data_IF_675028946424
#
_entry.id   IF_675028946424
#
_cell.length_a   1.000
_cell.length_b   1.000
_cell.length_c   1.000
_cell.angle_alpha   90.00
_cell.angle_beta   90.00
_cell.angle_gamma   90.00
#
_symmetry.space_group_name_H-M   'P 1'
#
loop_
_entity.id
_entity.type
_entity.pdbx_description
1 polymer ?
#
# COMPACT_ATOMS: atom_id res chain seq x y z
N UNK A 1 -31.78 -2.86 -46.95
CA UNK A 1 -31.66 -3.90 -45.29
C UNK A 1 -31.85 -2.16 -44.78
N UNK A 2 -32.85 -2.15 -43.47
CA UNK A 2 -32.93 -0.89 -42.60
C UNK A 2 -31.40 -0.72 -41.82
N UNK A 3 -30.84 0.34 -41.57
CA UNK A 3 -29.64 0.17 -40.73
C UNK A 3 -30.17 -0.51 -39.33
N UNK A 4 -30.14 -1.03 -38.36
CA UNK A 4 -30.29 -1.53 -37.02
C UNK A 4 -29.86 -0.35 -36.36
N UNK A 5 -30.91 0.29 -35.44
CA UNK A 5 -30.56 1.05 -34.25
C UNK A 5 -29.27 0.21 -33.35
N UNK A 6 -28.67 0.63 -33.54
CA UNK A 6 -27.28 0.45 -32.63
C UNK A 6 -27.35 0.75 -31.37
N UNK A 7 -28.35 0.49 -30.20
CA UNK A 7 -28.66 0.85 -29.11
C UNK A 7 -27.53 1.13 -27.99
N UNK A 8 -27.34 2.61 -27.32
CA UNK A 8 -26.13 2.64 -27.14
C UNK A 8 -25.87 2.04 -26.06
N UNK A 9 -24.76 1.38 -25.53
CA UNK A 9 -24.37 0.89 -24.67
C UNK A 9 -24.69 1.05 -23.47
N UNK A 10 -25.69 0.32 -22.79
CA UNK A 10 -26.03 0.82 -21.60
C UNK A 10 -24.82 0.60 -20.26
N UNK A 11 -23.79 0.57 -20.56
CA UNK A 11 -22.43 0.35 -19.85
C UNK A 11 -21.41 1.46 -19.28
N UNK A 12 -22.22 2.60 -20.03
CA UNK A 12 -21.82 4.07 -19.72
C UNK A 12 -22.81 4.64 -18.43
N UNK A 13 -23.52 4.37 -17.93
CA UNK A 13 -24.70 5.00 -17.17
C UNK A 13 -23.91 5.05 -16.06
N UNK A 14 -23.21 6.45 -15.11
CA UNK A 14 -22.79 6.32 -13.77
C UNK A 14 -23.17 5.67 -12.63
N UNK A 15 -24.70 5.33 -12.73
CA UNK A 15 -25.17 3.85 -11.92
C UNK A 15 -25.17 2.48 -11.75
N UNK A 16 -24.07 2.28 -12.95
CA UNK A 16 -23.61 1.18 -13.22
C UNK A 16 -22.01 0.65 -12.83
N UNK A 17 -21.45 1.61 -12.24
CA UNK A 17 -20.25 2.31 -12.19
C UNK A 17 -20.38 2.12 -11.21
N UNK A 18 -19.29 0.93 -9.98
CA UNK A 18 -19.50 0.68 -9.00
C UNK A 18 -18.97 1.68 -8.03
N UNK A 19 -17.58 2.39 -8.31
CA UNK A 19 -17.13 3.59 -7.56
C UNK A 19 -18.25 4.52 -7.31
N UNK A 20 -18.96 4.57 -8.31
CA UNK A 20 -20.10 5.52 -8.16
C UNK A 20 -21.27 5.20 -7.06
N UNK A 21 -21.82 4.22 -7.30
CA UNK A 21 -22.66 3.48 -6.61
C UNK A 21 -21.88 3.30 -4.96
N UNK A 22 -20.89 3.05 -4.94
CA UNK A 22 -20.10 3.11 -3.47
C UNK A 22 -20.51 4.27 -2.78
N UNK A 23 -19.79 5.27 -3.63
CA UNK A 23 -19.48 6.64 -3.12
C UNK A 23 -21.05 7.13 -3.12
N UNK A 24 -22.39 7.39 -3.63
CA UNK A 24 -23.37 7.20 -3.23
C UNK A 24 -23.99 6.60 -1.84
N UNK A 25 -24.16 5.36 -1.52
CA UNK A 25 -24.19 4.77 -0.70
C UNK A 25 -23.51 5.51 0.51
N UNK A 26 -22.01 5.55 0.44
CA UNK A 26 -21.61 5.74 1.52
C UNK A 26 -21.37 7.18 1.61
N UNK A 27 -21.96 8.69 0.93
CA UNK A 27 -22.17 9.59 1.11
C UNK A 27 -22.67 10.47 0.41
N UNK A 28 -23.41 10.05 -0.76
CA UNK A 28 -24.22 10.51 -1.92
C UNK A 28 -25.75 11.27 -0.10
N UNK A 29 -25.71 12.37 -1.22
CA UNK A 29 -26.89 12.95 -0.85
C UNK A 29 -28.49 12.12 -0.99
N UNK A 30 -29.57 12.71 0.03
CA UNK A 30 -30.89 11.61 0.07
C UNK A 30 -31.78 11.95 -1.59
N UNK A 31 -30.92 12.55 -2.18
CA UNK A 31 -31.89 12.45 -3.30
C UNK A 31 -30.98 11.62 -4.30
N UNK A 32 -29.34 11.76 -3.99
CA UNK A 32 -28.50 10.74 -5.28
C UNK A 32 -28.88 9.09 -4.50
N UNK A 33 -29.13 9.33 -3.17
CA UNK A 33 -29.47 7.78 -3.02
C UNK A 33 -30.97 7.05 -3.49
N UNK A 34 -31.84 7.94 -3.50
CA UNK A 34 -33.25 7.49 -4.28
C UNK A 34 -33.34 7.67 -6.03
N UNK A 35 -32.91 7.89 -6.23
CA UNK A 35 -31.96 8.39 -7.56
C UNK A 35 -31.60 6.59 -8.10
N UNK A 36 -30.26 6.38 -6.79
CA UNK A 36 -29.79 5.38 -6.97
C UNK A 36 -30.53 4.02 -6.71
N UNK A 37 -31.93 4.32 -6.30
CA UNK A 37 -32.67 3.22 -5.37
C UNK A 37 -33.59 3.09 -6.76
N UNK A 38 -34.46 4.14 -7.23
CA UNK A 38 -35.07 4.11 -8.33
C UNK A 38 -34.51 3.18 -9.31
N UNK A 39 -33.13 3.58 -9.91
CA UNK A 39 -32.72 3.14 -10.85
C UNK A 39 -32.59 1.59 -11.04
N UNK A 40 -32.16 1.15 -9.28
CA UNK A 40 -31.64 -0.44 -9.68
C UNK A 40 -33.60 -1.16 -8.95
N UNK A 41 -34.42 -0.34 -9.18
CA UNK A 41 -35.59 -0.79 -7.86
C UNK A 41 -35.25 -1.26 -6.79
N UNK A 42 -34.69 -1.22 -6.63
CA UNK A 42 -34.51 -1.48 -5.07
C UNK A 42 -35.55 -1.25 -4.40
N UNK A 43 -36.06 -1.85 -2.99
CA UNK A 43 -37.10 -0.98 -1.55
C UNK A 43 -36.10 -0.52 -0.86
N UNK A 44 -36.73 0.41 0.06
CA UNK A 44 -35.76 0.95 0.63
C UNK A 44 -34.64 0.53 2.10
N UNK A 45 -35.86 -0.62 2.68
CA UNK A 45 -34.86 -1.71 3.13
C UNK A 45 -33.46 -2.45 2.21
N UNK A 46 -33.91 -2.45 1.00
CA UNK A 46 -32.33 -3.01 -0.20
C UNK A 46 -31.22 -1.85 0.25
N UNK A 47 -31.68 -0.28 -0.34
CA UNK A 47 -31.17 0.23 0.10
C UNK A 47 -30.22 0.61 0.85
N UNK A 48 -30.86 0.46 2.30
CA UNK A 48 -30.30 0.32 3.82
C UNK A 48 -29.52 -0.48 4.20
N UNK A 49 -29.51 -1.85 3.30
CA UNK A 49 -28.71 -2.95 3.81
C UNK A 49 -27.24 -3.00 2.76
N UNK A 50 -27.59 -2.15 1.92
CA UNK A 50 -26.50 -1.61 0.64
C UNK A 50 -25.21 -1.03 1.51
N UNK A 51 -25.99 0.19 2.14
CA UNK A 51 -25.44 1.35 2.47
C UNK A 51 -24.61 0.89 3.61
N UNK A 52 -25.15 -0.07 4.64
CA UNK A 52 -24.53 -0.71 5.92
C UNK A 52 -23.81 -1.62 5.57
N UNK A 53 -23.77 -2.66 4.41
CA UNK A 53 -22.78 -3.51 4.42
C UNK A 53 -21.31 -2.89 3.34
N UNK A 54 -22.01 -1.65 2.41
CA UNK A 54 -20.35 -0.72 1.90
C UNK A 54 -20.02 -0.36 2.79
N UNK A 55 -20.35 0.23 3.97
CA UNK A 55 -19.66 1.04 5.34
C UNK A 55 -18.97 0.16 6.07
N UNK A 56 -19.74 -1.11 6.37
CA UNK A 56 -18.71 -2.39 6.94
C UNK A 56 -17.71 -2.55 5.93
N UNK A 57 -17.74 -2.93 5.10
CA UNK A 57 -16.60 -3.34 3.96
C UNK A 57 -15.16 -2.06 3.98
N UNK A 58 -15.84 -0.89 4.03
CA UNK A 58 -14.98 0.06 4.30
C UNK A 58 -14.45 -0.20 5.99
N UNK A 59 -14.43 -0.27 7.10
CA UNK A 59 -14.74 -0.72 8.26
C UNK A 59 -13.38 -1.92 7.94
N UNK A 60 -14.17 -2.82 7.35
CA UNK A 60 -12.89 -4.21 7.52
C UNK A 60 -11.86 -4.27 6.59
N UNK A 61 -11.95 -3.38 5.33
CA UNK A 61 -10.76 -3.10 4.53
C UNK A 61 -9.71 -2.46 5.26
N UNK A 62 -9.66 -1.09 6.36
CA UNK A 62 -9.22 -0.42 7.27
C UNK A 62 -8.41 -1.49 8.03
N UNK A 63 -9.16 -2.17 8.96
CA UNK A 63 -9.21 -3.33 9.96
C UNK A 63 -8.06 -4.31 9.14
N UNK A 64 -8.26 -4.67 8.40
CA UNK A 64 -7.37 -5.82 7.35
C UNK A 64 -6.05 -4.80 7.18
N UNK A 65 -5.77 -3.49 6.31
CA UNK A 65 -4.80 -2.98 6.21
C UNK A 65 -4.24 -2.76 7.63
N UNK A 66 -4.58 -2.25 8.92
CA UNK A 66 -3.97 -1.92 9.65
C UNK A 66 -3.19 -3.53 10.19
N UNK A 67 -4.14 -3.99 10.42
CA UNK A 67 -3.67 -5.79 10.73
C UNK A 67 -2.18 -6.17 10.12
N UNK A 68 -2.32 -5.89 8.49
CA UNK A 68 -1.31 -5.91 7.72
C UNK A 68 -0.29 -5.55 7.94
N UNK A 69 -0.58 -3.89 8.28
CA UNK A 69 0.68 -3.47 8.24
C UNK A 69 1.12 -3.76 10.08
N UNK A 70 0.52 -3.85 11.17
CA UNK A 70 0.82 -4.77 12.19
C UNK A 70 1.54 -5.66 12.15
N UNK A 71 1.41 -6.54 11.24
CA UNK A 71 2.27 -8.20 11.11
C UNK A 71 3.29 -7.71 9.89
N UNK A 72 3.68 -6.73 9.19
CA UNK A 72 4.89 -6.56 8.59
C UNK A 72 5.60 -6.12 9.46
N UNK A 73 5.54 -5.13 10.69
CA UNK A 73 6.62 -4.42 11.75
C UNK A 73 6.70 -5.72 12.73
N UNK A 74 5.47 -5.72 13.42
CA UNK A 74 5.62 -7.04 14.61
C UNK A 74 5.11 -8.36 15.12
N UNK A 75 4.34 -8.48 13.58
CA UNK A 75 3.71 -9.37 14.01
C UNK A 75 4.73 -11.10 13.50
N UNK A 76 4.27 -11.98 14.40
CA UNK A 76 4.87 -13.48 14.08
C UNK A 76 5.13 -13.57 12.76
N UNK A 77 5.88 -14.42 12.03
CA UNK A 77 5.61 -15.42 10.90
C UNK A 77 4.53 -15.68 11.02
N UNK A 78 3.68 -15.82 9.83
CA UNK A 78 2.73 -17.06 9.01
C UNK A 78 2.45 -17.98 9.83
N UNK A 79 1.34 -18.56 10.57
CA UNK A 79 1.39 -20.02 10.19
C UNK A 79 1.39 -20.80 8.85
N UNK A 80 1.51 -22.13 9.34
CA UNK A 80 1.43 -22.95 8.11
C UNK A 80 0.04 -22.97 7.11
N UNK A 81 -0.92 -23.03 7.87
CA UNK A 81 -2.56 -22.28 6.81
C UNK A 81 -2.37 -21.32 6.15
N UNK A 82 -1.63 -20.14 7.41
CA UNK A 82 -1.84 -18.67 6.63
C UNK A 82 -0.49 -18.44 5.02
N UNK A 83 0.67 -19.22 5.12
CA UNK A 83 1.48 -19.46 4.34
C UNK A 83 1.22 -20.39 3.26
N UNK A 84 0.36 -21.60 3.10
CA UNK A 84 0.13 -22.19 2.48
C UNK A 84 -0.70 -21.91 1.54
N UNK A 85 -1.47 -20.28 2.12
CA UNK A 85 -2.23 -19.82 1.29
C UNK A 85 -2.28 -18.30 1.05
N UNK A 86 -1.34 -17.94 1.37
CA UNK A 86 -0.62 -16.82 0.76
C UNK A 86 -0.82 -15.35 1.18
N UNK A 87 -0.10 -14.48 0.50
CA UNK A 87 -0.69 -12.42 0.76
C UNK A 87 -2.26 -12.43 0.69
N UNK A 88 -2.69 -13.33 0.20
CA UNK A 88 -4.68 -13.47 -0.36
C UNK A 88 -5.18 -13.17 1.24
N UNK A 89 -4.48 -14.25 2.61
CA UNK A 89 -5.18 -14.42 3.89
C UNK A 89 -5.50 -12.75 4.32
N UNK A 90 -4.56 -11.85 4.33
CA UNK A 90 -4.81 -10.48 4.68
C UNK A 90 -5.81 -9.67 3.68
N UNK A 91 -5.90 -9.92 2.34
CA UNK A 91 -7.04 -9.63 1.65
C UNK A 91 -8.56 -10.27 1.52
N UNK A 92 -8.56 -11.23 2.96
CA UNK A 92 -9.59 -11.74 3.04
C UNK A 92 -10.33 -10.79 4.04
N UNK A 93 -11.39 -10.52 4.15
CA UNK A 93 -12.28 -9.67 5.14
C UNK A 93 -12.14 -9.84 6.54
N UNK A 94 -11.78 -9.29 7.57
CA UNK A 94 -11.70 -9.78 8.97
C UNK A 94 -12.56 -10.45 9.72
N UNK A 95 -13.90 -10.77 9.00
CA UNK A 95 -15.17 -11.76 9.61
C UNK A 95 -14.80 -12.75 9.21
N UNK A 96 -14.34 -12.88 8.16
CA UNK A 96 -14.56 -14.42 7.13
C UNK A 96 -13.05 -15.10 7.23
N UNK A 97 -12.04 -14.68 7.65
CA UNK A 97 -10.61 -14.93 7.93
C UNK A 97 -10.36 -15.81 8.66
N UNK A 98 -10.64 -15.93 9.84
CA UNK A 98 -10.72 -17.38 10.72
C UNK A 98 -11.26 -18.41 10.14
N UNK A 99 -12.68 -18.67 9.69
CA UNK A 99 -13.63 -18.98 8.78
C UNK A 99 -12.52 -20.09 7.75
N UNK A 100 -11.61 -19.01 7.28
CA UNK A 100 -10.81 -19.97 5.76
C UNK A 100 -10.00 -20.33 6.66
N UNK A 101 -8.96 -19.80 7.89
CA UNK A 101 -8.10 -20.99 8.22
C UNK A 101 -8.78 -22.39 8.59
N UNK A 102 -9.72 -22.16 9.42
CA UNK A 102 -10.57 -23.61 9.83
C UNK A 102 -10.92 -24.50 8.63
N UNK A 103 -11.15 -24.05 7.65
CA UNK A 103 -11.33 -24.67 6.59
C UNK A 103 -10.37 -25.30 5.93
N UNK A 104 -9.10 -24.24 5.68
CA UNK A 104 -7.95 -24.97 5.48
C UNK A 104 -7.55 -26.37 6.19
N UNK A 105 -7.46 -25.92 7.47
CA UNK A 105 -7.31 -27.01 8.63
C UNK A 105 -7.92 -28.40 8.75
N UNK A 106 -9.38 -28.21 8.10
CA UNK A 106 -10.29 -29.49 7.12
C UNK A 106 -9.77 -29.85 6.20
N UNK A 107 -8.38 -29.38 5.53
CA UNK A 107 -7.84 -30.26 4.22
C UNK A 107 -8.83 -29.06 2.88
N UNK A 108 -9.65 -28.50 3.16
CA UNK A 108 -10.32 -27.90 2.16
C UNK A 108 -9.56 -26.58 1.40
N UNK A 109 -8.98 -26.58 -0.01
CA UNK A 109 -8.12 -25.94 -0.80
C UNK A 109 -8.49 -24.58 -1.40
N UNK A 110 -8.56 -23.65 -0.31
CA UNK A 110 -9.81 -22.51 0.01
C UNK A 110 -8.89 -21.60 -1.14
N UNK A 111 -9.63 -20.79 -2.29
CA UNK A 111 -8.39 -19.78 -3.46
C UNK A 111 -8.57 -18.59 -2.99
N UNK A 112 -9.85 -18.76 -2.62
CA UNK A 112 -10.47 -17.19 -2.62
C UNK A 112 -11.58 -17.38 -1.58
N UNK A 113 -11.59 -15.92 -0.92
CA UNK A 113 -13.22 -15.44 -0.02
C UNK A 113 -12.98 -13.83 -0.29
N UNK A 114 -14.47 -13.68 -0.45
CA UNK A 114 -14.66 -12.51 -0.31
C UNK A 114 -16.18 -12.20 0.33
N UNK A 115 -16.41 -11.10 0.92
CA UNK A 115 -17.67 -10.57 1.50
C UNK A 115 -17.88 -8.96 0.32
N UNK A 116 -18.93 -9.04 -0.37
CA UNK A 116 -19.39 -8.31 -1.40
C UNK A 116 -20.37 -7.14 -0.81
N UNK A 117 -20.64 -6.10 -1.43
CA UNK A 117 -21.35 -4.76 -1.05
C UNK A 117 -22.63 -5.09 -0.74
N UNK A 118 -23.59 -6.21 -1.02
CA UNK A 118 -24.70 -6.38 -0.83
C UNK A 118 -24.61 -7.50 0.27
N UNK A 119 -23.58 -7.96 1.27
CA UNK A 119 -23.03 -8.86 2.31
C UNK A 119 -22.72 -10.32 1.59
N UNK A 120 -22.95 -10.58 0.72
CA UNK A 120 -22.70 -12.03 0.19
C UNK A 120 -21.50 -12.81 0.85
N UNK A 121 -21.33 -13.32 1.14
CA UNK A 121 -19.85 -14.54 1.44
C UNK A 121 -19.63 -14.88 0.60
N UNK A 122 -18.44 -15.10 -0.40
CA UNK A 122 -18.06 -16.59 -0.85
C UNK A 122 -17.00 -16.69 -1.29
N UNK A 123 -17.39 -18.27 -0.65
CA UNK A 123 -15.50 -18.74 -0.74
C UNK A 123 -15.52 -19.64 -1.55
N UNK A 124 -14.55 -19.44 -2.49
CA UNK A 124 -14.03 -20.82 -3.75
C UNK A 124 -13.57 -21.80 -3.67
N UNK A 125 -12.89 -22.88 -3.61
CA UNK A 125 -12.12 -23.79 -3.63
C UNK A 125 -11.39 -23.93 -4.81
N UNK A 126 -10.00 -24.37 -4.42
CA UNK A 126 -9.34 -24.74 -6.03
C UNK A 126 -9.99 -26.11 -6.71
N UNK A 127 -10.65 -27.15 -5.90
CA UNK A 127 -10.69 -28.32 -6.40
C UNK A 127 -12.08 -28.66 -6.10
N UNK A 128 -13.16 -29.32 -6.97
CA UNK A 128 -14.66 -29.84 -6.30
C UNK A 128 -14.43 -30.55 -5.32
N UNK A 129 -14.80 -30.02 -3.73
CA UNK A 129 -14.08 -31.00 -2.31
C UNK A 129 -15.72 -30.40 -1.52
N UNK A 130 -16.70 -30.21 -2.12
CA UNK A 130 -17.90 -30.17 -1.56
C UNK A 130 -19.07 -31.31 -1.95
N UNK A 131 -18.97 -32.26 -3.09
CA UNK A 131 -19.46 -33.39 -3.34
C UNK A 131 -20.31 -34.20 -2.42
N UNK A 132 -19.92 -33.89 -1.34
CA UNK A 132 -20.85 -35.00 -0.20
C UNK A 132 -21.37 -33.65 1.29
N UNK A 133 -20.95 -32.70 1.03
CA UNK A 133 -20.97 -31.59 1.68
C UNK A 133 -22.91 -31.26 1.97
N UNK A 134 -23.54 -32.42 0.92
CA UNK A 134 -25.08 -31.82 0.87
C UNK A 134 -25.41 -33.24 2.16
N UNK A 135 -25.24 -33.57 2.40
CA UNK A 135 -25.87 -35.02 4.11
C UNK A 135 -25.33 -34.03 5.18
N UNK A 136 -24.44 -33.32 5.31
CA UNK A 136 -24.31 -32.16 6.23
C UNK A 136 -25.28 -30.63 6.94
N UNK A 137 -26.60 -31.21 5.61
CA UNK A 137 -26.87 -29.59 5.29
C UNK A 137 -28.51 -29.77 6.70
N UNK A 138 -28.57 -30.92 7.61
CA UNK A 138 -29.54 -30.47 8.55
C UNK A 138 -28.74 -29.72 9.94
N UNK A 139 -27.96 -29.10 9.61
CA UNK A 139 -27.26 -28.16 10.53
C UNK A 139 -27.18 -27.08 9.78
N UNK A 140 -27.91 -26.62 8.66
CA UNK A 140 -27.80 -24.95 8.29
C UNK A 140 -28.97 -24.52 9.01
N UNK A 141 -30.18 -25.30 9.20
CA UNK A 141 -31.08 -24.91 10.44
C UNK A 141 -31.05 -23.40 11.32
N UNK A 142 -30.05 -23.79 12.18
CA UNK A 142 -29.47 -22.28 12.93
C UNK A 142 -29.34 -21.02 12.00
N UNK A 143 -28.18 -21.14 11.01
CA UNK A 143 -28.36 -19.88 9.87
C UNK A 143 -29.23 -19.74 9.41
N UNK A 144 -29.78 -20.60 9.09
CA UNK A 144 -31.63 -20.16 8.12
C UNK A 144 -32.58 -18.68 9.46
N UNK A 145 -32.43 -19.53 10.74
CA UNK A 145 -32.96 -19.02 11.84
C UNK A 145 -32.31 -17.61 12.30
N UNK A 146 -31.22 -17.48 11.86
CA UNK A 146 -30.21 -16.23 11.92
C UNK A 146 -30.56 -15.25 10.29
N UNK A 147 -31.80 -15.59 9.66
CA UNK A 147 -31.75 -15.18 8.34
C UNK A 147 -30.32 -15.16 6.91
N UNK A 148 -29.42 -16.09 7.69
CA UNK A 148 -28.64 -16.67 6.06
C UNK A 148 -29.08 -17.92 5.57
N UNK A 149 -28.64 -16.87 4.09
CA UNK A 149 -29.42 -18.62 3.60
C UNK A 149 -27.91 -19.42 3.08
N UNK A 150 -27.65 -20.44 2.77
CA UNK A 150 -26.30 -21.33 2.80
C UNK A 150 -26.53 -22.05 1.24
N UNK A 151 -26.01 -21.41 0.34
CA UNK A 151 -25.60 -21.96 -0.80
C UNK A 151 -24.63 -22.88 -1.42
N UNK A 152 -24.32 -24.57 -1.99
CA UNK A 152 -23.29 -24.84 -1.83
C UNK A 152 -23.12 -25.03 -3.50
N UNK A 153 -22.58 -24.95 -4.33
CA UNK A 153 -21.63 -26.05 -5.63
C UNK A 153 -20.42 -26.48 -4.83
N UNK A 154 -20.11 -27.78 -6.13
CA UNK A 154 -18.75 -28.65 -5.97
C UNK A 154 -17.65 -27.76 -5.37
N UNK A 155 -17.84 -26.77 -5.58
CA UNK A 155 -16.38 -25.95 -5.50
C UNK A 155 -16.60 -24.47 -4.82
N UNK A 156 -17.31 -24.29 -4.11
CA UNK A 156 -17.99 -22.93 -3.74
C UNK A 156 -19.24 -23.19 -2.69
N UNK A 157 -19.03 -22.08 -1.69
CA UNK A 157 -19.72 -21.90 -0.85
C UNK A 157 -20.01 -20.49 -0.74
N UNK A 158 -21.36 -20.27 -0.60
CA UNK A 158 -21.97 -18.76 -0.80
C UNK A 158 -23.04 -18.99 0.45
N UNK A 159 -22.69 -18.04 1.50
CA UNK A 159 -23.32 -17.24 2.71
C UNK A 159 -24.13 -16.05 2.34
N UNK A 160 -25.41 -15.73 2.46
CA UNK A 160 -26.07 -14.85 1.89
C UNK A 160 -27.01 -13.97 3.21
N UNK A 161 -26.69 -13.09 3.62
CA UNK A 161 -27.16 -12.60 4.92
C UNK A 161 -28.68 -12.13 4.17
N UNK A 162 -29.57 -12.33 4.70
CA UNK A 162 -31.10 -11.53 4.46
C UNK A 162 -31.64 -10.98 4.97
N UNK A 163 -30.92 -10.20 5.65
CA UNK A 163 -31.24 -9.48 7.21
C UNK A 163 -29.73 -8.60 6.89
N UNK A 164 -29.65 -7.55 7.35
CA UNK A 164 -28.57 -6.77 7.83
C UNK A 164 -27.87 -7.51 9.33
N UNK A 165 -27.05 -8.06 9.17
CA UNK A 165 -26.31 -8.76 10.04
C UNK A 165 -25.02 -7.94 10.69
N UNK A 166 -24.97 -7.37 11.87
CA UNK A 166 -23.39 -7.37 12.12
C UNK A 166 -22.30 -7.65 12.09
N UNK A 167 -20.95 -7.16 11.94
CA UNK A 167 -19.74 -7.98 11.32
C UNK A 167 -19.57 -9.28 12.32
N UNK A 168 -19.67 -9.01 13.39
CA UNK A 168 -19.48 -9.95 14.43
C UNK A 168 -20.47 -11.27 14.17
N UNK A 169 -21.40 -11.28 14.29
CA UNK A 169 -22.58 -12.29 13.55
C UNK A 169 -22.26 -12.61 12.38
N UNK A 170 -21.80 -12.35 11.34
CA UNK A 170 -21.48 -13.08 10.42
C UNK A 170 -20.04 -13.69 10.73
N UNK A 171 -18.96 -13.16 11.80
CA UNK A 171 -18.37 -13.94 11.90
C UNK A 171 -18.38 -15.20 12.36
N UNK A 172 -19.53 -14.94 13.76
CA UNK A 172 -20.10 -16.30 14.40
C UNK A 172 -20.74 -17.10 13.70
N UNK A 173 -21.22 -16.62 12.63
CA UNK A 173 -22.01 -17.63 11.80
C UNK A 173 -21.10 -18.31 10.82
N UNK A 174 -20.09 -17.96 10.29
CA UNK A 174 -19.40 -18.45 9.17
C UNK A 174 -18.29 -19.24 9.87
N UNK A 175 -18.27 -19.13 11.18
CA UNK A 175 -17.50 -19.84 12.00
C UNK A 175 -18.41 -21.29 12.54
N UNK A 176 -19.39 -21.42 13.19
CA UNK A 176 -20.54 -22.27 13.22
C UNK A 176 -20.70 -22.93 12.44
N UNK A 177 -20.90 -22.27 10.71
CA UNK A 177 -21.08 -23.07 9.48
C UNK A 177 -19.88 -23.89 9.36
N UNK A 178 -18.70 -23.49 9.52
CA UNK A 178 -17.32 -24.48 9.29
C UNK A 178 -17.23 -25.47 9.92
N UNK A 179 -17.55 -25.88 11.32
CA UNK A 179 -18.14 -26.78 12.61
C UNK A 179 -18.51 -27.34 11.96
N UNK A 180 -19.21 -27.48 10.76
CA UNK A 180 -20.36 -28.27 10.81
C UNK A 180 -19.76 -29.42 9.36
N UNK A 181 -18.87 -28.87 9.04
CA UNK A 181 -18.49 -29.48 7.51
C UNK A 181 -17.24 -30.83 8.08
N UNK A 182 -17.34 -31.64 7.72
CA UNK A 182 -16.57 -32.61 7.69
C UNK A 182 -14.64 -32.39 7.65
N UNK A 183 -14.33 -32.95 8.32
CA UNK A 183 -12.86 -32.63 8.21
C UNK A 183 -12.41 -34.02 7.07
N UNK A 184 -11.68 -33.67 5.79
CA UNK A 184 -10.55 -34.58 4.63
C UNK A 184 -10.01 -35.27 5.39
N UNK A 185 -9.56 -35.02 6.36
CA UNK A 185 -8.14 -36.07 6.85
C UNK A 185 -6.87 -36.21 5.93
N UNK A 186 -6.91 -35.07 5.24
CA UNK A 186 -5.70 -34.51 4.26
C UNK A 186 -5.42 -32.52 4.38
N UNK A 187 -4.42 -32.72 4.40
CA UNK A 187 -3.55 -30.96 3.96
C UNK A 187 -4.44 -30.39 3.01
N UNK A 188 -5.03 -29.34 3.43
CA UNK A 188 -5.30 -28.16 1.82
C UNK A 188 -3.95 -28.10 1.29
N UNK A 189 -3.96 -28.35 -0.15
CA UNK A 189 -2.95 -28.06 -1.21
C UNK A 189 -2.38 -26.26 -0.80
N UNK A 190 -1.33 -26.07 -1.15
CA UNK A 190 -0.79 -24.79 -1.20
C UNK A 190 -1.53 -23.82 -2.47
N UNK A 191 -2.39 -22.33 -2.11
CA UNK A 191 -2.82 -22.01 -2.93
C UNK A 191 -2.07 -21.15 -3.80
N UNK A 192 -2.55 -21.91 -5.88
CA UNK A 192 -1.96 -21.53 -6.78
C UNK A 192 -1.61 -20.42 -7.56
N UNK A 193 -2.83 -19.42 -7.11
CA UNK A 193 -2.73 -17.94 -7.10
C UNK A 193 -0.75 -17.12 -7.23
N UNK A 194 -1.15 -16.72 -8.50
CA UNK A 194 0.08 -15.98 -8.77
C UNK A 194 0.34 -14.55 -7.43
N UNK A 195 -0.23 -14.15 -6.74
CA UNK A 195 -0.10 -13.44 -5.15
C UNK A 195 0.24 -14.21 -4.07
N UNK A 196 -0.61 -15.44 -4.34
CA UNK A 196 -0.17 -16.60 -3.33
C UNK A 196 1.35 -17.11 -3.11
N UNK A 197 2.06 -17.17 -4.95
CA UNK A 197 2.79 -17.53 -4.83
C UNK A 197 3.99 -16.59 -4.71
N UNK A 198 4.31 -15.57 -4.97
CA UNK A 198 4.76 -14.25 -4.42
C UNK A 198 4.86 -14.51 -3.08
N UNK A 199 4.21 -14.18 -2.56
CA UNK A 199 4.23 -14.28 -1.18
C UNK A 199 4.86 -14.96 -0.32
N UNK A 200 4.45 -16.46 -0.56
CA UNK A 200 5.53 -17.79 -0.45
C UNK A 200 7.10 -17.85 -0.40
N UNK A 201 6.86 -16.78 -1.60
CA UNK A 201 8.49 -16.75 -2.17
C UNK A 201 9.17 -15.75 -1.04
N UNK A 202 8.72 -14.38 -1.10
CA UNK A 202 8.98 -13.53 -0.09
C UNK A 202 9.20 -13.76 1.69
N UNK A 203 8.29 -14.94 1.82
CA UNK A 203 7.91 -15.34 3.41
C UNK A 203 9.39 -16.87 3.69
N UNK A 204 9.89 -16.94 2.40
CA UNK A 204 10.95 -17.87 2.71
C UNK A 204 12.74 -16.79 2.88
N UNK A 205 12.11 -15.27 3.42
CA UNK A 205 13.63 -14.30 3.69
C UNK A 205 13.34 -14.00 4.89
N UNK A 206 14.48 -13.98 6.15
CA UNK A 206 14.47 -13.60 7.15
C UNK A 206 13.88 -12.06 7.56
N UNK A 207 12.31 -12.11 8.06
CA UNK A 207 12.05 -10.82 7.71
C UNK A 207 12.58 -10.64 9.75
N UNK A 208 12.99 -9.41 9.54
CA UNK A 208 13.01 -8.70 10.94
C UNK A 208 12.06 -8.40 11.58
N UNK A 209 11.73 -8.64 13.09
CA UNK A 209 10.67 -7.93 13.68
C UNK A 209 10.62 -6.98 14.46
N UNK A 210 10.31 -6.31 14.78
CA UNK A 210 11.11 -5.48 16.36
C UNK A 210 9.96 -5.85 17.20
N UNK A 211 10.30 -5.44 18.46
CA UNK A 211 9.57 -6.38 19.77
C UNK A 211 8.44 -5.28 19.76
N UNK A 212 8.21 -4.02 19.85
CA UNK A 212 7.51 -3.37 19.37
C UNK A 212 6.85 -1.77 19.41
N UNK A 213 6.57 -0.80 19.29
CA UNK A 213 6.56 0.99 19.09
C UNK A 213 8.11 1.57 19.30
N UNK A 214 8.41 0.94 20.78
CA UNK A 214 9.08 1.62 21.46
C UNK A 214 11.18 1.13 21.26
N UNK A 215 10.89 0.51 20.58
CA UNK A 215 12.05 0.05 19.62
C UNK A 215 12.19 1.10 18.11
N UNK A 216 10.93 1.42 17.62
CA UNK A 216 11.03 2.45 16.38
C UNK A 216 11.27 3.90 16.90
N UNK A 217 10.66 4.06 18.11
CA UNK A 217 10.97 5.39 18.40
C UNK A 217 12.34 5.38 19.17
N UNK A 218 12.97 4.73 19.65
CA UNK A 218 14.78 4.82 19.42
C UNK A 218 14.90 4.83 18.25
N UNK A 219 14.82 4.20 17.57
CA UNK A 219 15.51 4.51 15.95
C UNK A 219 15.59 5.71 15.73
N UNK A 220 14.31 5.96 15.57
CA UNK A 220 13.57 7.80 14.75
C UNK A 220 14.59 8.55 15.59
N UNK A 221 14.39 8.43 17.53
CA UNK A 221 15.53 9.50 18.08
C UNK A 221 16.35 9.56 18.00
N UNK A 222 16.93 8.28 17.36
CA UNK A 222 18.49 8.10 17.16
C UNK A 222 18.82 8.85 15.64
N UNK A 223 17.86 8.78 15.04
CA UNK A 223 18.15 10.15 13.61
C UNK A 223 17.93 11.36 13.96
N UNK A 224 17.02 11.22 14.76
CA UNK A 224 16.78 12.59 15.28
C UNK A 224 17.82 13.69 15.97
N UNK A 225 18.33 13.40 16.67
CA UNK A 225 19.72 13.26 17.38
C UNK A 225 21.10 13.86 16.47
N UNK A 226 21.54 12.53 15.50
CA UNK A 226 21.84 13.33 14.69
C UNK A 226 21.88 13.98 13.62
N UNK A 227 20.63 14.58 13.87
CA UNK A 227 19.66 15.04 12.22
C UNK A 227 20.58 17.02 13.22
N UNK A 228 19.99 16.86 14.74
CA UNK A 228 20.02 18.15 15.51
C UNK A 228 21.89 18.59 15.12
N UNK A 229 22.72 17.38 15.83
CA UNK A 229 24.04 17.80 15.63
C UNK A 229 24.43 17.78 14.07
N UNK A 230 23.91 17.58 13.30
CA UNK A 230 24.52 18.54 11.77
C UNK A 230 23.71 19.73 11.78
N UNK A 231 22.57 20.13 11.74
CA UNK A 231 22.21 21.66 11.71
C UNK A 231 22.96 22.01 13.20
N UNK A 232 23.32 22.24 13.79
CA UNK A 232 23.87 22.73 15.39
C UNK A 232 25.51 22.90 14.16
N UNK A 233 26.20 22.53 13.51
CA UNK A 233 27.44 22.11 13.02
C UNK A 233 27.42 23.49 11.80
N UNK A 234 25.95 23.50 10.97
CA UNK A 234 25.87 24.37 10.31
C UNK A 234 26.47 25.32 10.27
N UNK A 235 27.06 26.81 9.21
CA UNK A 235 27.45 28.00 9.39
C UNK A 235 25.74 28.47 8.52
N UNK A 236 26.06 29.84 9.69
CA UNK A 236 24.90 30.92 8.99
C UNK A 236 24.75 30.69 7.05
N UNK A 237 26.09 30.57 6.56
CA UNK A 237 26.00 31.00 4.99
C UNK A 237 25.46 29.61 4.41
N UNK A 238 25.50 28.35 5.01
CA UNK A 238 25.07 27.06 4.84
C UNK A 238 23.79 27.10 5.03
N UNK A 239 23.51 27.42 6.10
CA UNK A 239 21.76 27.62 6.60
C UNK A 239 21.18 28.92 5.55
N UNK A 240 21.40 29.45 4.69
CA UNK A 240 20.77 30.34 4.01
C UNK A 240 20.67 29.73 2.61
N UNK A 241 21.90 28.63 2.20
CA UNK A 241 21.95 28.64 0.87
C UNK A 241 21.03 27.32 0.79
N UNK A 242 19.96 26.46 1.91
CA UNK A 242 19.50 25.18 2.19
C UNK A 242 17.83 26.22 2.19
N UNK A 243 17.97 27.01 2.76
CA UNK A 243 16.72 27.83 2.70
C UNK A 243 16.65 28.39 1.47
N UNK A 244 17.58 28.52 0.33
CA UNK A 244 16.92 29.05 -0.80
C UNK A 244 16.87 27.98 -1.58
N UNK A 245 17.73 26.84 -1.78
CA UNK A 245 17.26 25.31 -2.08
C UNK A 245 15.83 25.43 -2.23
N UNK A 246 15.02 25.15 -0.73
CA UNK A 246 14.12 24.90 -0.58
C UNK A 246 12.88 26.05 -1.11
N UNK A 247 13.16 27.08 -1.94
CA UNK A 247 12.42 27.90 -2.68
C UNK A 247 12.45 27.92 -3.87
N UNK A 248 13.16 26.81 -4.75
CA UNK A 248 13.40 27.05 -6.01
C UNK A 248 11.86 26.28 -6.61
N UNK A 249 11.71 27.00 -7.89
CA UNK A 249 10.54 26.67 -9.03
C UNK A 249 10.76 24.90 -9.13
N UNK A 250 10.74 24.12 -8.39
CA UNK A 250 11.12 22.27 -8.34
C UNK A 250 9.94 22.04 -7.89
N UNK A 251 10.18 20.79 -8.02
CA UNK A 251 9.21 19.48 -7.60
C UNK A 251 9.64 19.44 -6.24
N UNK A 252 8.68 19.19 -5.43
CA UNK A 252 9.52 18.95 -4.10
C UNK A 252 10.19 17.88 -3.11
N UNK A 253 9.56 16.69 -4.10
CA UNK A 253 11.34 15.91 -3.91
C UNK A 253 12.25 16.55 -4.34
N UNK A 254 12.23 17.07 -5.58
CA UNK A 254 13.74 17.20 -6.31
C UNK A 254 14.41 18.40 -5.27
N UNK A 255 13.62 19.26 -4.40
CA UNK A 255 13.81 19.96 -3.60
C UNK A 255 14.16 19.47 -2.32
N UNK A 256 13.69 18.89 -2.06
CA UNK A 256 14.51 18.19 -0.72
C UNK A 256 15.87 17.44 -0.99
N UNK A 257 15.63 16.49 -1.75
CA UNK A 257 17.20 15.97 -2.25
C UNK A 257 17.83 16.81 -2.50
N UNK A 258 18.08 17.78 -2.96
CA UNK A 258 18.62 19.44 -3.11
C UNK A 258 18.64 19.62 -1.61
N UNK A 259 18.48 20.04 -0.59
CA UNK A 259 18.87 20.29 0.39
C UNK A 259 19.40 19.55 0.79
N UNK A 260 19.20 18.01 1.42
CA UNK A 260 20.11 17.09 1.49
C UNK A 260 21.30 16.56 0.90
N UNK A 261 22.07 16.95 -0.08
CA UNK A 261 22.73 17.31 -1.11
C UNK A 261 23.57 18.40 0.15
N UNK A 262 22.98 19.57 -0.01
CA UNK A 262 23.88 20.97 0.32
C UNK A 262 23.83 20.48 1.87
N UNK A 263 23.08 19.83 2.92
CA UNK A 263 23.57 19.29 4.01
C UNK A 263 24.20 17.87 4.18
N UNK A 264 24.96 18.04 3.32
CA UNK A 264 25.88 16.80 3.35
C UNK A 264 25.43 15.32 3.44
N UNK A 265 23.87 15.00 3.89
CA UNK A 265 23.26 13.67 3.92
C UNK A 265 23.52 12.90 2.91
N UNK A 266 23.02 13.45 1.46
CA UNK A 266 23.12 12.78 0.03
C UNK A 266 24.43 12.83 -0.20
N UNK A 267 24.83 11.79 -1.01
CA UNK A 267 26.19 12.03 -2.08
C UNK A 267 25.98 12.54 -3.57
N UNK A 268 25.11 12.61 -3.94
CA UNK A 268 23.78 13.39 -5.18
C UNK A 268 22.80 12.95 -5.51
N UNK A 269 22.15 14.09 -6.07
CA UNK A 269 20.87 13.74 -6.83
C UNK A 269 20.83 14.19 -8.29
N UNK A 270 19.99 13.79 -8.74
CA UNK A 270 19.40 13.99 -9.86
C UNK A 270 18.04 15.53 -10.25
N UNK A 271 17.99 15.96 -10.87
CA UNK A 271 17.60 17.09 -11.16
C UNK A 271 16.10 17.66 -13.06
N UNK A 272 15.59 17.09 -12.97
CA UNK A 272 14.52 17.07 -14.05
C UNK A 272 13.91 18.15 -14.31
N UNK A 273 14.29 19.47 -15.22
CA UNK A 273 13.70 20.43 -15.54
C UNK A 273 12.42 20.03 -16.72
N UNK A 274 11.24 19.91 -16.42
CA UNK A 274 10.18 19.95 -16.84
C UNK A 274 8.65 20.71 -17.15
N UNK A 275 8.16 20.79 -17.99
CA UNK A 275 7.09 21.67 -17.73
C UNK A 275 7.00 23.31 -17.17
N UNK A 276 6.63 23.92 -15.78
CA UNK A 276 6.43 24.80 -15.51
C UNK A 276 8.40 25.60 -14.87
N UNK A 277 8.94 24.40 -14.33
CA UNK A 277 9.98 24.32 -14.20
C UNK A 277 11.37 25.08 -15.03
N UNK A 278 11.32 24.32 -16.61
CA UNK A 278 11.39 24.76 -18.15
C UNK A 278 12.08 26.17 -17.94
N UNK A 279 10.80 26.93 -17.26
CA UNK A 279 10.32 28.99 -17.51
C UNK A 279 11.49 28.89 -16.24
N UNK A 280 11.84 28.64 -15.49
CA UNK A 280 12.61 28.71 -14.70
C UNK A 280 14.17 28.50 -14.78
N UNK A 281 14.77 27.62 -16.10
CA UNK A 281 15.87 27.14 -16.22
C UNK A 281 17.08 27.60 -15.69
N UNK A 282 17.05 29.17 -16.54
CA UNK A 282 18.08 29.94 -16.13
C UNK A 282 18.34 30.48 -14.57
N UNK A 283 17.55 30.94 -13.99
CA UNK A 283 17.70 31.19 -12.48
C UNK A 283 18.31 29.33 -11.58
N UNK A 284 17.69 28.33 -12.59
CA UNK A 284 18.01 27.25 -11.31
C UNK A 284 19.66 27.68 -11.40
N UNK A 285 19.95 27.37 -12.90
CA UNK A 285 21.32 27.17 -13.06
C UNK A 285 22.05 28.16 -12.37
N UNK A 286 22.02 29.28 -12.39
CA UNK A 286 22.31 30.38 -12.11
C UNK A 286 23.09 30.02 -10.35
N UNK A 287 21.61 29.83 -9.93
CA UNK A 287 22.24 29.07 -8.19
C UNK A 287 23.02 27.93 -8.39
N UNK A 288 22.78 26.75 -9.25
CA UNK A 288 23.44 25.65 -9.18
C UNK A 288 24.89 26.14 -9.21
N UNK A 289 25.18 26.96 -9.84
CA UNK A 289 26.85 27.31 -10.69
C UNK A 289 26.94 28.12 -8.90
N UNK A 290 26.66 28.97 -8.87
CA UNK A 290 27.03 30.13 -7.28
C UNK A 290 27.24 28.95 -5.94
N UNK A 291 26.40 27.24 -5.90
CA UNK A 291 26.95 26.24 -5.51
C UNK A 291 27.94 25.72 -5.09
N UNK A 292 28.71 25.84 -6.54
CA UNK A 292 30.11 25.27 -6.87
C UNK A 292 30.15 23.79 -6.80
N UNK A 293 28.58 23.23 -6.90
CA UNK A 293 28.58 21.64 -6.91
C UNK A 293 29.13 21.51 -8.84
N UNK A 294 29.86 20.04 -8.75
CA UNK A 294 30.01 19.80 -9.50
C UNK A 294 28.76 19.04 -10.66
N UNK A 295 27.83 19.85 -11.86
CA UNK A 295 27.29 19.39 -11.99
C UNK A 295 27.20 18.83 -13.69
N UNK A 296 26.67 17.57 -14.04
CA UNK A 296 26.50 17.42 -15.39
C UNK A 296 25.37 17.94 -16.19
N UNK A 297 25.37 17.96 -17.54
CA UNK A 297 23.68 18.04 -17.52
C UNK A 297 23.24 16.90 -19.50
N UNK A 298 22.33 16.95 -19.31
CA UNK A 298 21.52 16.12 -20.27
C UNK A 298 20.75 16.64 -20.96
N UNK A 299 20.57 16.78 -22.20
CA UNK A 299 19.55 17.15 -23.03
C UNK A 299 18.76 16.06 -23.72
N UNK A 300 17.83 15.47 -23.30
CA UNK A 300 16.19 14.33 -23.33
C UNK A 300 15.88 14.33 -24.73
N UNK A 301 15.47 13.63 -25.55
CA UNK A 301 14.52 13.31 -27.06
C UNK A 301 14.00 13.43 -27.06
N UNK A 302 12.68 14.14 -26.05
CA UNK A 302 11.62 15.04 -25.73
C UNK A 302 11.67 16.90 -25.23
N UNK A 303 13.28 17.39 -24.46
CA UNK A 303 13.33 18.29 -25.29
C UNK A 303 13.40 18.87 -23.51
N UNK A 304 13.47 18.11 -22.31
CA UNK A 304 13.91 17.82 -21.39
C UNK A 304 15.00 18.13 -20.53
N UNK A 305 15.51 18.75 -19.76
CA UNK A 305 16.67 19.00 -19.36
C UNK A 305 17.11 18.07 -18.35
N UNK A 306 18.18 17.54 -17.99
CA UNK A 306 18.36 16.89 -16.70
C UNK A 306 19.72 17.08 -16.31
N UNK A 307 20.11 17.35 -14.88
CA UNK A 307 20.82 17.47 -13.99
C UNK A 307 21.77 16.79 -13.05
N UNK A 308 22.58 15.91 -13.25
CA UNK A 308 23.31 15.29 -12.05
C UNK A 308 24.05 16.55 -11.28
N UNK A 309 23.64 16.11 -9.89
CA UNK A 309 24.43 17.14 -9.20
C UNK A 309 25.15 16.26 -7.80
N UNK A 310 26.13 16.55 -7.55
CA UNK A 310 27.23 15.76 -6.96
C UNK A 310 27.85 16.53 -5.31
N UNK A 311 28.09 16.17 -5.00
CA UNK A 311 29.07 16.89 -3.70
C UNK A 311 30.04 17.33 -3.83
N UNK A 312 30.75 15.89 -4.41
CA UNK A 312 32.14 16.35 -4.99
C UNK A 312 32.25 15.42 -6.62
N UNK A 313 33.56 15.63 -7.19
CA UNK A 313 33.45 15.55 -8.86
C UNK A 313 33.81 13.82 -8.60
N UNK A 314 34.20 13.61 -7.71
CA UNK A 314 34.50 12.08 -8.19
C UNK A 314 33.47 11.37 -8.45
N UNK A 315 32.44 11.58 -7.11
CA UNK A 315 30.82 11.08 -7.11
C UNK A 315 30.47 11.35 -8.79
N UNK A 316 29.99 12.72 -8.97
CA UNK A 316 29.86 12.75 -10.33
C UNK A 316 30.13 12.33 -11.53
N UNK A 317 31.44 12.05 -11.49
CA UNK A 317 32.12 10.91 -12.67
C UNK A 317 31.68 9.27 -12.53
N UNK A 318 31.62 8.91 -11.63
CA UNK A 318 31.12 7.57 -11.44
C UNK A 318 29.52 7.57 -11.66
N UNK A 319 28.87 8.76 -11.69
CA UNK A 319 27.26 9.06 -11.50
C UNK A 319 26.63 8.87 -12.93
N UNK A 320 27.96 9.46 -13.96
CA UNK A 320 27.71 10.06 -15.01
C UNK A 320 27.17 8.38 -16.07
N UNK A 321 28.18 7.36 -15.80
CA UNK A 321 28.15 5.66 -16.17
C UNK A 321 27.01 4.91 -15.97
N UNK A 322 26.62 5.07 -14.26
CA UNK A 322 24.88 4.37 -13.81
C UNK A 322 24.30 5.29 -14.06
N UNK A 323 24.12 6.15 -14.68
CA UNK A 323 23.08 6.84 -14.84
C UNK A 323 22.19 6.87 -16.41
N UNK A 324 21.02 6.02 -16.38
CA UNK A 324 20.53 5.58 -17.41
C UNK A 324 21.01 3.98 -18.17
N UNK A 325 21.67 3.59 -17.20
CA UNK A 325 22.44 2.14 -17.41
C UNK A 325 21.48 1.08 -16.74
N UNK A 326 21.95 -0.47 -16.67
CA UNK A 326 21.15 -1.38 -16.03
C UNK A 326 21.96 -1.35 -14.71
N UNK A 327 22.86 -0.73 -14.11
CA UNK A 327 23.82 -0.47 -13.27
C UNK A 327 22.70 0.37 -11.75
N UNK A 328 21.69 -0.19 -11.68
CA UNK A 328 20.64 0.18 -10.73
C UNK A 328 21.41 0.35 -9.50
N UNK A 329 22.18 -0.44 -8.91
CA UNK A 329 22.96 -0.75 -7.37
C UNK A 329 24.23 0.30 -7.55
N UNK A 330 24.91 0.49 -7.90
CA UNK A 330 26.13 1.98 -7.73
C UNK A 330 24.91 2.64 -7.81
N UNK A 331 24.40 3.05 -9.22
CA UNK A 331 23.11 4.37 -9.80
C UNK A 331 22.45 4.42 -7.53
N UNK A 332 21.86 3.59 -6.89
CA UNK A 332 21.19 3.75 -5.76
C UNK A 332 22.76 4.40 -4.57
N UNK A 333 23.87 3.54 -4.39
CA UNK A 333 24.62 3.98 -3.64
C UNK A 333 25.40 5.32 -3.87
N UNK A 334 25.34 5.70 -5.33
CA UNK A 334 25.70 7.31 -5.24
C UNK A 334 24.57 7.90 -5.31
N UNK A 335 23.27 8.06 -5.05
CA UNK A 335 22.50 8.52 -4.80
C UNK A 335 21.84 8.46 -3.21
N UNK A 336 22.82 8.07 -2.67
CA UNK A 336 23.01 8.09 -1.05
C UNK A 336 21.69 7.18 -0.73
N UNK A 337 21.17 5.81 -1.15
CA UNK A 337 20.09 5.14 -0.40
C UNK A 337 21.59 4.33 0.57
N UNK A 338 20.74 3.62 1.40
CA UNK A 338 21.86 2.69 2.16
C UNK A 338 22.04 1.62 1.11
N UNK A 339 23.24 0.92 1.69
CA UNK A 339 23.96 -0.32 0.87
C UNK A 339 22.49 -1.80 0.78
N UNK A 340 22.29 -1.84 2.39
CA UNK A 340 21.30 -2.91 2.22
C UNK A 340 19.21 -2.96 1.63
N UNK A 341 18.88 -1.16 1.23
CA UNK A 341 18.39 -0.75 0.89
C UNK A 341 18.29 -1.21 -0.78
N UNK A 342 19.36 -1.25 -1.47
CA UNK A 342 19.65 -0.87 -2.71
C UNK A 342 19.97 -2.40 -3.02
N UNK A 343 20.48 -3.46 -2.37
CA UNK A 343 20.36 -4.44 -2.43
C UNK A 343 19.03 -5.71 -2.41
N UNK A 344 18.03 -4.89 -1.99
CA UNK A 344 17.24 -5.13 -1.82
C UNK A 344 16.35 -4.67 -2.98
N UNK A 345 16.18 -3.54 -3.50
CA UNK A 345 15.90 -3.13 -4.34
C UNK A 345 15.70 -3.69 -5.85
N UNK A 346 16.95 -4.26 -6.48
CA UNK A 346 17.13 -4.79 -7.19
C UNK A 346 16.66 -6.48 -7.61
N UNK A 347 16.14 -7.46 -6.51
CA UNK A 347 15.14 -8.66 -6.25
C UNK A 347 13.85 -8.41 -6.31
N UNK A 348 13.49 -6.56 -5.75
CA UNK A 348 12.06 -6.01 -5.39
C UNK A 348 11.74 -6.92 -3.95
N UNK A 349 12.43 -6.93 -3.23
CA UNK A 349 12.65 -7.00 -1.61
C UNK A 349 11.90 -6.00 -0.74
N UNK A 350 11.50 -5.12 -1.05
CA UNK A 350 11.46 -4.19 -0.53
C UNK A 350 10.28 -3.89 0.89
N UNK A 351 9.96 -3.37 1.62
CA UNK A 351 8.87 -3.69 2.85
C UNK A 351 7.86 -2.97 1.86
N UNK A 352 6.31 -3.31 2.43
CA UNK A 352 5.09 -2.98 1.67
C UNK A 352 5.16 -1.35 2.68
N UNK A 353 5.07 -0.79 3.23
CA UNK A 353 4.82 0.34 4.47
C UNK A 353 5.86 1.24 3.74
N UNK A 354 5.50 2.08 3.75
CA UNK A 354 5.99 3.58 3.63
C UNK A 354 6.57 4.19 4.86
N UNK A 355 7.90 4.33 5.11
CA UNK A 355 8.35 5.12 6.29
C UNK A 355 7.92 5.97 7.40
N UNK A 356 6.64 6.52 6.46
CA UNK A 356 5.58 7.52 7.17
C UNK A 356 4.08 7.12 8.16
N UNK A 357 4.33 5.09 7.69
CA UNK A 357 3.16 4.33 8.08
C UNK A 357 4.25 3.70 8.64
N UNK A 358 5.54 3.81 9.35
CA UNK A 358 5.95 3.24 10.23
C UNK A 358 5.78 4.26 11.38
N UNK A 359 6.49 5.46 11.44
CA UNK A 359 6.52 6.77 12.42
C UNK A 359 6.28 7.75 11.80
N UNK A 360 4.96 8.44 12.25
CA UNK A 360 4.65 9.77 10.98
C UNK A 360 5.28 10.81 10.47
N UNK A 361 6.29 11.34 11.82
CA UNK A 361 7.58 11.77 11.65
C UNK A 361 8.91 11.68 11.14
N UNK A 362 8.75 10.42 9.97
CA UNK A 362 9.27 10.40 9.14
C UNK A 362 9.01 10.01 7.40
N UNK A 363 8.30 11.23 7.48
CA UNK A 363 7.89 11.76 5.50
C UNK A 363 9.02 11.68 4.54
N UNK A 364 9.77 10.34 4.28
CA UNK A 364 10.60 10.66 3.11
C UNK A 364 10.33 9.73 1.91
N UNK A 365 10.06 10.11 0.80
CA UNK A 365 9.75 9.44 -0.71
C UNK A 365 11.05 7.99 -0.55
N UNK A 366 11.06 7.15 0.16
CA UNK A 366 12.56 6.08 0.18
C UNK A 366 11.61 4.87 0.42
N UNK A 367 11.73 3.91 0.03
CA UNK A 367 11.23 2.47 0.33
C UNK A 367 12.65 1.64 1.41
N UNK A 368 11.96 1.07 2.27
CA UNK A 368 12.94 0.04 3.05
C UNK A 368 12.83 -1.06 2.36
N UNK A 369 14.26 -2.03 2.96
CA UNK A 369 14.30 -3.58 2.32
C UNK A 369 13.26 -4.31 3.87
N UNK A 370 13.07 -5.59 3.15
CA UNK A 370 12.43 -6.04 4.22
C UNK A 370 13.33 -6.76 5.46
N UNK A 371 14.51 -7.00 5.00
CA UNK A 371 15.41 -7.52 5.89
C UNK A 371 15.97 -6.36 7.21
N UNK A 372 16.61 -5.47 6.66
CA UNK A 372 17.17 -4.14 7.42
C UNK A 372 16.03 -2.79 7.67
N UNK A 373 15.13 -3.00 7.50
CA UNK A 373 13.98 -1.85 7.48
C UNK A 373 14.51 -0.90 9.08
N UNK A 374 14.80 -1.71 10.24
CA UNK A 374 14.89 -1.44 11.64
C UNK A 374 16.22 -0.34 11.29
N UNK A 375 17.32 -0.78 11.00
CA UNK A 375 19.06 0.76 10.19
C UNK A 375 18.07 1.66 9.60
N UNK A 376 17.72 0.77 8.21
CA UNK A 376 17.39 1.50 7.67
C UNK A 376 16.06 3.43 7.47
N UNK A 377 15.72 2.94 8.64
CA UNK A 377 14.44 3.71 9.29
C UNK A 377 15.29 4.86 10.36
N UNK A 378 16.17 4.48 10.70
CA UNK A 378 16.84 5.49 11.48
C UNK A 378 18.04 6.00 10.56
N UNK A 379 18.16 5.76 9.53
CA UNK A 379 19.09 6.34 8.42
C UNK A 379 18.48 7.68 7.74
N UNK A 380 16.80 7.08 7.24
CA UNK A 380 15.64 7.94 6.95
C UNK A 380 15.21 8.40 7.45
N UNK A 381 15.50 8.81 9.03
CA UNK A 381 14.60 9.36 10.07
C UNK A 381 15.34 11.04 10.24
N UNK A 382 17.23 10.48 10.22
CA UNK A 382 17.84 11.69 10.25
C UNK A 382 17.85 12.53 8.75
N UNK A 383 17.32 12.03 7.75
CA UNK A 383 17.13 12.85 6.61
C UNK A 383 15.55 13.80 6.95
N UNK A 384 14.43 13.28 7.26
CA UNK A 384 13.18 13.34 7.37
C UNK A 384 13.29 15.09 9.02
N UNK A 385 14.14 15.25 9.94
CA UNK A 385 14.52 15.59 10.95
C UNK A 385 15.37 16.34 10.34
N UNK A 386 16.55 16.19 9.69
CA UNK A 386 16.94 17.71 9.11
C UNK A 386 16.29 18.23 8.15
N UNK A 387 15.78 17.74 7.18
CA UNK A 387 14.30 18.49 6.06
C UNK A 387 13.24 19.75 6.79
N UNK A 388 12.98 18.82 8.02
CA UNK A 388 12.39 19.49 9.34
C UNK A 388 12.89 20.71 9.53
N UNK A 389 14.28 20.94 9.84
CA UNK A 389 15.11 21.92 10.71
C UNK A 389 15.12 22.51 10.16
N UNK A 390 15.65 22.67 8.86
CA UNK A 390 16.07 23.75 8.16
C UNK A 390 15.45 24.11 6.65
N UNK A 391 14.70 23.25 6.48
CA UNK A 391 13.51 23.72 5.51
C UNK A 391 11.89 23.10 5.77
N UNK A 392 11.20 24.13 6.76
CA UNK A 392 10.17 23.66 7.86
C UNK A 392 8.73 23.87 6.56
N UNK A 393 9.14 25.10 5.37
CA UNK A 393 8.34 25.24 4.62
C UNK A 393 7.94 23.64 3.51
N UNK A 394 8.70 23.13 2.80
CA UNK A 394 8.75 21.87 2.40
C UNK A 394 7.81 21.05 3.32
N UNK A 395 7.93 20.76 4.98
CA UNK A 395 7.18 19.76 5.22
C UNK A 395 5.74 20.60 5.37
N UNK A 396 5.31 22.00 5.33
CA UNK A 396 4.09 22.50 4.97
C UNK A 396 2.98 22.33 4.35
N UNK A 397 4.14 22.36 3.00
CA UNK A 397 3.66 21.87 1.48
C UNK A 397 3.42 20.65 0.95
N UNK A 398 3.59 19.24 2.02
CA UNK A 398 3.34 17.97 2.21
C UNK A 398 2.21 18.06 2.64
N UNK A 399 2.02 18.63 3.58
CA UNK A 399 1.21 18.50 4.66
C UNK A 399 -0.15 18.66 4.11
N UNK A 400 -0.22 19.62 2.80
CA UNK A 400 -0.82 20.65 1.80
C UNK A 400 -1.70 19.57 1.23
N UNK A 401 -0.60 18.95 0.24
CA UNK A 401 -1.21 17.68 -0.93
C UNK A 401 -1.18 16.64 -0.48
N UNK A 402 -1.52 16.31 0.75
CA UNK A 402 -1.91 14.89 1.44
C UNK A 402 -3.74 15.59 1.82
N UNK A 403 -4.09 16.42 1.66
CA UNK A 403 -5.50 17.42 2.08
C UNK A 403 -6.46 17.12 0.90
N UNK A 404 -5.17 17.76 -0.14
CA UNK A 404 -6.47 17.80 -1.72
C UNK A 404 -6.21 16.56 -2.06
#
# INVERSE_FOLDING_TARGET
MPKENIVPEQHDHPLFNIEEVTRILLRGSEEEREKLRAFHSWSQETLERHRYYVGLEVELRKESSEGRRKRELFGPPPTEEEGSFGNYFEAISFPIRQSVILLRRKGYAVERATVRADGEISIHLAVPQLIHAGEGAQEIGTLKDRGISVRFFSDQIILKPEVSLAGEVIRDACEEFVATLPNLDQPAPDNQDKHAKIFRNNMREPHVFVEGQGDIDRMVAAGRAEAEALVAALTVAQKRQLTEAAHLPLSLGTREDLVLVLGGLKPATELLLRGKALRAKEPILQWLIHTGFPTDSRVRSDGEFEYLIARDSVTLDRLRPAFGSQHHEEYGKLMGFPDTAVEAFVPKRLLQIAPQDIHPDVDIGMCLSQAHWPEELEYVSRWAFFLKMVAPNLNEEKKKKEKD
#
